data_IF_981241054199
#
_entry.id   IF_981241054199
#
_cell.length_a   1.000
_cell.length_b   1.000
_cell.length_c   1.000
_cell.angle_alpha   90.00
_cell.angle_beta   90.00
_cell.angle_gamma   90.00
#
_symmetry.space_group_name_H-M   'P 1'
#
loop_
_entity.id
_entity.type
_entity.pdbx_description
1 polymer ?
#
# COMPACT_ATOMS: atom_id res chain seq x y z
N UNK A 1 -15.61 -15.08 -25.29
CA UNK A 1 -14.36 -14.14 -25.53
C UNK A 1 -14.30 -13.32 -24.75
N UNK A 2 -13.40 -12.93 -24.00
CA UNK A 2 -13.33 -11.70 -23.18
C UNK A 2 -13.57 -10.18 -23.81
N UNK A 3 -13.91 -9.59 -23.18
CA UNK A 3 -14.74 -7.92 -23.98
C UNK A 3 -13.62 -7.25 -23.32
N UNK A 4 -13.31 -6.08 -24.20
CA UNK A 4 -12.13 -5.59 -24.41
C UNK A 4 -12.10 -4.93 -23.42
N UNK A 5 -13.18 -4.63 -22.69
CA UNK A 5 -13.19 -3.44 -21.50
C UNK A 5 -12.51 -4.78 -20.10
N UNK A 6 -12.92 -5.40 -20.21
CA UNK A 6 -12.45 -6.27 -19.67
C UNK A 6 -10.79 -6.54 -19.81
N UNK A 7 -10.37 -7.12 -20.87
CA UNK A 7 -9.17 -7.54 -20.82
C UNK A 7 -7.98 -5.98 -20.71
N UNK A 8 -8.85 -4.41 -20.71
CA UNK A 8 -8.01 -3.35 -20.25
C UNK A 8 -8.31 -3.51 -18.77
N UNK A 9 -8.98 -3.68 -18.11
CA UNK A 9 -9.53 -4.03 -16.35
C UNK A 9 -8.02 -4.98 -16.01
N UNK A 10 -8.02 -6.04 -16.84
CA UNK A 10 -7.21 -7.17 -16.41
C UNK A 10 -5.80 -6.40 -16.30
N UNK A 11 -5.44 -5.67 -17.65
CA UNK A 11 -3.88 -5.46 -17.52
C UNK A 11 -3.66 -4.31 -16.99
N UNK A 12 -4.81 -3.14 -16.64
CA UNK A 12 -5.03 -1.94 -15.36
C UNK A 12 -4.28 -3.10 -14.12
N UNK A 13 -4.89 -3.81 -14.02
CA UNK A 13 -4.65 -4.48 -12.22
C UNK A 13 -3.26 -5.08 -12.36
N UNK A 14 -2.98 -5.94 -13.94
CA UNK A 14 -1.18 -6.28 -13.58
C UNK A 14 -0.65 -5.16 -13.45
N UNK A 15 -0.57 -3.87 -14.04
CA UNK A 15 0.29 -2.90 -13.78
C UNK A 15 -0.14 -2.57 -12.38
N UNK A 16 -0.91 -2.68 -11.91
CA UNK A 16 -0.97 -2.36 -10.15
C UNK A 16 -0.01 -3.21 -9.20
N UNK A 17 -0.58 -4.61 -9.82
CA UNK A 17 -0.14 -5.95 -8.97
C UNK A 17 1.72 -5.36 -8.92
N UNK A 18 2.04 -5.37 -10.34
CA UNK A 18 3.74 -5.18 -10.34
C UNK A 18 4.05 -4.05 -9.51
N UNK A 19 3.43 -2.80 -9.95
CA UNK A 19 4.01 -1.69 -8.78
C UNK A 19 3.97 -1.35 -7.73
N UNK A 20 2.70 -2.05 -6.71
CA UNK A 20 2.51 -2.69 -5.77
C UNK A 20 2.95 -3.71 -4.79
N UNK A 21 3.91 -4.78 -5.67
CA UNK A 21 4.50 -5.77 -5.11
C UNK A 21 5.85 -4.97 -4.61
N UNK A 22 5.95 -4.02 -5.59
CA UNK A 22 7.52 -3.28 -4.78
C UNK A 22 7.18 -2.25 -3.71
N UNK A 23 6.21 -1.64 -4.12
CA UNK A 23 5.51 -0.17 -3.03
C UNK A 23 5.38 -0.93 -1.91
N UNK A 24 4.21 -1.43 -1.59
CA UNK A 24 3.56 -2.08 -0.69
C UNK A 24 4.61 -2.68 0.66
N UNK A 25 5.44 -3.88 -0.54
CA UNK A 25 6.54 -4.66 0.63
C UNK A 25 7.70 -3.55 0.76
N UNK A 26 7.81 -2.95 0.46
CA UNK A 26 9.04 -1.93 0.88
C UNK A 26 8.72 -0.67 1.93
N UNK A 27 7.23 -0.38 1.69
CA UNK A 27 6.76 0.21 3.09
C UNK A 27 6.36 -0.52 4.60
N UNK A 28 6.55 -1.64 4.08
CA UNK A 28 6.41 -2.48 5.71
C UNK A 28 7.68 -2.92 5.99
N UNK A 29 9.12 -3.16 5.44
CA UNK A 29 10.16 -3.38 5.61
C UNK A 29 11.28 -1.72 5.70
N UNK A 30 10.08 -0.17 5.30
CA UNK A 30 10.85 0.71 5.34
C UNK A 30 11.83 0.93 6.37
N UNK A 31 10.84 1.17 7.91
CA UNK A 31 11.51 1.16 9.17
C UNK A 31 12.77 0.36 9.82
N UNK A 32 12.48 -0.69 9.57
CA UNK A 32 13.42 -2.13 9.88
C UNK A 32 14.52 -1.60 9.07
N UNK A 33 14.69 -1.03 7.38
CA UNK A 33 15.61 -0.51 6.67
C UNK A 33 16.44 0.37 7.40
N UNK A 34 15.52 1.81 7.79
CA UNK A 34 15.67 3.03 8.46
C UNK A 34 17.06 2.84 9.35
N UNK A 35 15.55 2.20 10.58
CA UNK A 35 16.82 1.71 11.59
C UNK A 35 18.18 0.57 11.25
N UNK A 36 18.37 -0.20 10.61
CA UNK A 36 19.39 -0.71 10.57
C UNK A 36 20.12 0.15 9.72
N UNK A 37 19.86 1.11 9.09
CA UNK A 37 20.83 2.29 8.39
C UNK A 37 21.20 3.36 9.61
N UNK A 38 20.69 3.84 10.53
CA UNK A 38 20.67 4.74 11.32
C UNK A 38 21.35 4.33 12.31
N UNK A 39 22.32 3.19 12.36
CA UNK A 39 23.24 3.10 13.01
C UNK A 39 24.85 2.94 12.99
N UNK A 40 24.63 3.71 11.58
CA UNK A 40 26.11 4.48 10.61
C UNK A 40 25.71 5.94 10.95
N UNK A 41 24.71 6.32 11.26
CA UNK A 41 24.40 7.83 11.51
C UNK A 41 24.24 8.84 10.29
N UNK A 42 24.07 7.54 9.54
CA UNK A 42 23.94 9.01 8.16
C UNK A 42 22.24 8.87 7.71
N UNK A 43 21.10 8.78 8.74
CA UNK A 43 19.67 8.80 9.04
C UNK A 43 19.39 9.11 10.19
N UNK A 44 18.37 9.98 10.33
CA UNK A 44 17.79 9.81 11.30
C UNK A 44 16.79 8.55 12.02
N UNK A 45 16.76 8.31 12.81
CA UNK A 45 16.28 6.97 13.42
C UNK A 45 14.69 7.19 13.03
N UNK A 46 14.18 7.88 13.11
CA UNK A 46 12.76 7.79 12.98
C UNK A 46 12.39 8.65 10.77
N UNK A 47 13.36 8.45 10.23
CA UNK A 47 13.20 8.83 9.06
C UNK A 47 12.14 8.31 8.08
N UNK A 48 11.94 6.92 8.06
CA UNK A 48 10.58 6.33 7.53
C UNK A 48 9.40 7.12 8.04
N UNK A 49 8.79 7.35 9.33
CA UNK A 49 7.59 8.42 9.58
C UNK A 49 7.54 9.30 8.95
N UNK A 50 8.71 9.88 8.81
CA UNK A 50 8.90 11.55 8.61
C UNK A 50 8.60 11.27 6.87
N UNK A 51 9.29 10.25 6.37
CA UNK A 51 9.29 10.05 4.73
C UNK A 51 7.54 9.46 4.26
N UNK A 52 7.09 8.60 5.31
CA UNK A 52 5.59 8.32 5.06
C UNK A 52 4.40 9.43 4.97
N UNK A 53 4.94 10.12 6.25
CA UNK A 53 4.25 11.51 6.53
C UNK A 53 4.57 12.54 5.03
N UNK A 54 5.35 12.71 4.62
CA UNK A 54 5.86 13.68 3.57
C UNK A 54 5.03 13.31 2.17
N UNK A 55 5.28 11.71 1.95
CA UNK A 55 4.45 11.26 1.11
C UNK A 55 2.54 11.63 1.05
N UNK A 56 2.35 11.31 2.51
CA UNK A 56 0.88 11.55 2.58
C UNK A 56 0.43 13.34 2.32
N UNK A 57 1.26 13.99 3.12
CA UNK A 57 1.10 15.55 3.01
C UNK A 57 0.49 15.94 1.37
N UNK A 58 2.10 15.56 0.49
CA UNK A 58 2.47 15.50 -0.85
C UNK A 58 0.87 15.11 -1.94
N UNK A 59 0.31 13.72 -1.02
CA UNK A 59 -0.61 13.54 -1.89
C UNK A 59 -1.87 14.07 -2.03
N UNK A 60 -1.79 14.57 -0.82
CA UNK A 60 -3.52 15.68 -0.51
C UNK A 60 -3.05 16.72 -1.38
N UNK A 61 -1.96 17.43 -1.40
CA UNK A 61 -1.69 18.60 -2.05
C UNK A 61 -1.85 18.23 -3.69
N UNK A 62 -1.59 16.79 -4.16
CA UNK A 62 -1.35 16.45 -5.11
C UNK A 62 -3.01 16.16 -5.83
N UNK A 63 -3.88 15.97 -4.72
CA UNK A 63 -5.08 15.57 -5.45
C UNK A 63 -6.09 16.98 -6.25
N UNK A 64 -5.64 18.12 -5.54
CA UNK A 64 -6.44 19.12 -5.80
C UNK A 64 -6.25 19.34 -7.54
N UNK A 65 -5.01 19.20 -7.69
CA UNK A 65 -4.61 19.07 -9.43
C UNK A 65 -4.40 17.76 -9.91
N UNK A 66 -4.31 16.77 -9.48
CA UNK A 66 -4.22 15.25 -10.33
C UNK A 66 -5.60 15.10 -11.14
N UNK A 67 -6.81 15.62 -11.17
CA UNK A 67 -7.95 15.07 -12.03
C UNK A 67 -7.66 16.13 -13.37
N UNK A 68 -7.44 17.08 -13.36
CA UNK A 68 -6.86 18.57 -14.40
C UNK A 68 -5.93 18.27 -15.08
N UNK A 69 -4.19 17.35 -14.62
CA UNK A 69 -3.09 16.71 -15.13
C UNK A 69 -3.76 15.18 -16.22
N UNK A 70 -4.67 14.64 -14.84
CA UNK A 70 -5.07 13.18 -15.54
C UNK A 70 -6.00 13.50 -17.16
N UNK A 71 -6.94 14.50 -17.10
CA UNK A 71 -7.89 15.05 -18.47
C UNK A 71 -6.76 15.47 -19.24
N UNK A 72 -5.54 16.14 -19.07
CA UNK A 72 -5.02 16.92 -19.70
C UNK A 72 -3.80 15.78 -20.49
N UNK A 73 -3.13 14.55 -19.89
CA UNK A 73 -2.38 14.01 -20.02
C UNK A 73 -2.79 12.31 -20.58
N UNK A 74 -4.13 12.37 -20.68
CA UNK A 74 -5.12 11.07 -20.46
C UNK A 74 -4.62 9.99 -19.54
N UNK A 75 -5.52 8.66 -19.11
CA UNK A 75 -5.14 8.37 -17.05
C UNK A 75 -4.05 7.38 -17.96
N UNK A 76 -3.74 6.86 -19.10
CA UNK A 76 -2.89 5.77 -19.45
C UNK A 76 -1.36 6.88 -19.26
N UNK A 77 -0.73 7.77 -19.80
CA UNK A 77 0.34 8.82 -19.12
C UNK A 77 0.74 8.91 -17.92
N UNK A 78 -0.67 9.24 -17.71
CA UNK A 78 -0.85 9.75 -16.21
C UNK A 78 -0.14 8.58 -14.95
N UNK A 79 -0.85 7.53 -15.65
CA UNK A 79 -0.50 6.28 -15.11
C UNK A 79 1.35 5.97 -14.88
N UNK A 80 1.50 6.09 -15.85
CA UNK A 80 3.09 5.59 -16.49
C UNK A 80 3.71 6.64 -15.69
N UNK A 81 3.49 7.71 -15.83
CA UNK A 81 4.81 9.30 -15.02
C UNK A 81 4.44 9.23 -13.14
N UNK A 82 3.08 8.46 -12.90
CA UNK A 82 2.93 7.98 -11.73
C UNK A 82 4.18 7.34 -11.07
N UNK A 83 4.02 6.05 -12.09
CA UNK A 83 4.83 4.34 -11.30
C UNK A 83 6.46 4.57 -11.86
N UNK A 84 6.74 5.89 -12.76
CA UNK A 84 7.96 6.26 -12.54
C UNK A 84 8.46 7.11 -11.38
N UNK A 85 7.22 7.92 -10.55
CA UNK A 85 7.97 8.25 -9.50
C UNK A 85 7.64 7.73 -8.53
N UNK A 86 7.02 6.34 -8.47
CA UNK A 86 7.46 4.97 -7.70
C UNK A 86 9.13 5.09 -7.73
N UNK A 87 8.62 4.18 -9.13
CA UNK A 87 10.91 4.15 -9.34
C UNK A 87 11.75 4.97 -8.97
N UNK A 88 11.67 6.28 -9.14
CA UNK A 88 12.54 6.99 -8.49
C UNK A 88 12.38 7.51 -6.56
N UNK A 89 11.47 6.92 -5.90
CA UNK A 89 11.16 6.64 -4.53
C UNK A 89 12.26 5.34 -4.12
N UNK A 90 11.98 4.44 -4.94
CA UNK A 90 12.76 3.21 -4.75
C UNK A 90 14.55 3.33 -4.64
N UNK A 91 14.99 4.20 -6.47
CA UNK A 91 16.40 3.98 -6.47
C UNK A 91 16.69 5.31 -5.06
N UNK A 92 16.04 5.44 -4.82
CA UNK A 92 16.53 6.38 -2.98
C UNK A 92 17.47 5.87 -2.23
N UNK A 93 16.92 4.69 -2.20
CA UNK A 93 17.40 3.67 -0.71
C UNK A 93 18.80 2.81 -1.02
N UNK A 94 18.99 2.52 -2.75
CA UNK A 94 20.29 2.16 -3.19
C UNK A 94 21.43 3.25 -2.34
N UNK A 95 21.26 4.49 -2.40
CA UNK A 95 21.86 5.51 -2.18
C UNK A 95 21.74 6.20 -0.26
N UNK A 96 21.03 5.63 0.13
CA UNK A 96 21.04 5.87 1.92
C UNK A 96 21.17 7.12 1.97
N UNK A 97 20.23 8.15 1.20
CA UNK A 97 20.67 9.72 1.71
C UNK A 97 19.53 10.37 2.35
N UNK A 98 19.57 10.94 3.39
CA UNK A 98 18.05 11.79 4.13
C UNK A 98 17.60 12.84 3.08
N UNK A 99 18.85 13.54 2.38
CA UNK A 99 17.99 14.88 1.87
C UNK A 99 17.04 13.90 0.26
N UNK A 100 17.47 12.79 -0.03
CA UNK A 100 17.14 12.25 -1.12
C UNK A 100 15.86 11.69 -0.75
N UNK A 101 15.80 10.98 0.36
CA UNK A 101 14.62 10.25 0.72
C UNK A 101 13.33 11.28 0.92
N UNK A 102 13.29 12.30 1.42
CA UNK A 102 12.60 13.64 1.88
C UNK A 102 12.25 14.07 -0.13
N UNK A 103 13.12 13.96 -0.62
CA UNK A 103 12.67 15.04 -1.97
C UNK A 103 11.96 13.75 -2.63
N UNK A 104 12.61 12.55 -2.83
CA UNK A 104 11.66 11.52 -3.64
C UNK A 104 10.07 11.02 -2.75
N UNK A 105 10.59 11.38 -1.59
CA UNK A 105 9.08 11.08 -0.82
C UNK A 105 7.88 12.14 -1.02
N UNK A 106 8.29 13.06 -1.36
CA UNK A 106 7.25 14.36 -1.94
C UNK A 106 7.16 14.31 -3.63
N UNK A 107 8.00 13.76 -4.17
CA UNK A 107 7.99 13.33 -5.79
C UNK A 107 6.60 12.73 -5.87
N UNK A 108 7.05 11.18 -4.93
CA UNK A 108 6.14 10.06 -5.06
C UNK A 108 4.78 10.28 -4.64
N UNK A 109 4.78 11.07 -3.02
CA UNK A 109 3.32 11.58 -2.97
C UNK A 109 2.41 12.22 -4.08
N UNK A 110 3.18 13.52 -4.73
CA UNK A 110 2.91 13.91 -5.81
C UNK A 110 1.81 13.02 -7.03
N UNK A 111 3.18 12.03 -7.27
CA UNK A 111 2.94 11.35 -8.60
C UNK A 111 1.70 10.01 -8.20
N UNK A 112 1.65 9.51 -6.94
CA UNK A 112 1.12 8.57 -6.36
C UNK A 112 -0.74 9.39 -6.41
N UNK A 113 -0.90 10.82 -6.34
CA UNK A 113 -2.25 11.16 -6.55
C UNK A 113 -2.83 11.43 -8.51
N UNK A 114 -1.66 11.28 -8.78
CA UNK A 114 -1.48 11.11 -10.26
C UNK A 114 -2.17 10.00 -10.97
N UNK A 115 -1.36 8.63 -10.26
CA UNK A 115 -1.52 7.26 -10.61
C UNK A 115 -3.12 7.02 -10.00
N UNK A 116 -3.28 7.12 -9.10
CA UNK A 116 -4.73 7.01 -8.11
C UNK A 116 -5.82 7.45 -9.10
N UNK A 117 -5.71 8.95 -9.41
CA UNK A 117 -6.78 9.50 -10.06
C UNK A 117 -6.71 9.09 -11.59
N UNK A 118 -5.93 8.85 -12.34
CA UNK A 118 -5.85 7.98 -13.48
C UNK A 118 -6.54 6.48 -13.90
N UNK A 119 -5.52 6.01 -12.78
CA UNK A 119 -6.75 4.61 -12.39
C UNK A 119 -7.79 4.83 -12.39
N UNK A 120 -8.70 5.57 -11.40
CA UNK A 120 -10.17 5.98 -11.25
C UNK A 120 -10.74 5.97 -12.39
N UNK A 121 -10.02 6.64 -13.86
CA UNK A 121 -10.43 7.55 -14.29
C UNK A 121 -10.74 6.53 -15.53
N UNK A 122 -9.77 5.96 -15.59
CA UNK A 122 -9.75 4.51 -17.13
C UNK A 122 -10.32 3.31 -16.35
N UNK A 123 -10.68 3.24 -15.48
CA UNK A 123 -11.56 2.33 -15.08
C UNK A 123 -12.63 2.69 -15.16
N UNK A 124 -13.18 3.33 -14.77
CA UNK A 124 -14.42 4.72 -15.15
C UNK A 124 -14.94 4.32 -16.56
N UNK A 125 -14.02 4.90 -17.55
CA UNK A 125 -13.70 4.82 -18.92
C UNK A 125 -13.99 3.53 -19.92
N UNK A 126 -13.72 2.50 -18.79
CA UNK A 126 -13.78 1.18 -19.36
C UNK A 126 -15.21 -0.18 -18.62
N UNK A 127 -16.23 1.36 -17.83
CA UNK A 127 -17.19 0.35 -17.24
C UNK A 127 -18.25 0.82 -17.63
N UNK A 128 -19.64 0.41 -17.23
CA UNK A 128 -20.98 0.74 -17.51
C UNK A 128 -21.65 1.02 -16.50
N UNK A 129 -22.95 1.36 -16.09
CA UNK A 129 -23.32 1.88 -14.42
C UNK A 129 -23.52 0.17 -14.12
N UNK A 130 -23.73 -1.00 -14.74
CA UNK A 130 -24.31 -2.04 -14.35
C UNK A 130 -23.05 -3.07 -13.96
N UNK A 131 -21.32 -2.32 -14.59
CA UNK A 131 -20.22 -3.18 -14.80
C UNK A 131 -19.44 -3.14 -13.98
N UNK A 132 -19.42 -1.05 -13.47
CA UNK A 132 -18.68 -0.79 -12.26
C UNK A 132 -18.06 -1.78 -11.43
N UNK A 133 -19.27 -1.87 -10.65
CA UNK A 133 -19.03 -2.70 -9.28
C UNK A 133 -18.47 -3.85 -9.69
N UNK A 134 -18.64 -5.03 -10.82
CA UNK A 134 -17.93 -5.94 -10.63
C UNK A 134 -16.42 -5.59 -11.25
N UNK A 135 -16.12 -4.64 -12.21
CA UNK A 135 -15.01 -4.61 -12.50
C UNK A 135 -14.45 -3.65 -11.63
N UNK A 136 -14.63 -3.09 -10.99
CA UNK A 136 -13.90 -2.68 -9.54
C UNK A 136 -13.30 -3.64 -8.60
N UNK A 137 -14.53 -4.51 -8.05
CA UNK A 137 -13.59 -5.95 -7.78
C UNK A 137 -12.84 -6.74 -8.21
N UNK A 138 -13.12 -6.62 -9.68
CA UNK A 138 -11.84 -7.44 -9.90
C UNK A 138 -10.57 -7.31 -10.08
N UNK A 139 -10.15 -5.60 -10.76
CA UNK A 139 -9.81 -5.48 -10.65
C UNK A 139 -8.67 -4.75 -8.79
N UNK A 140 -9.40 -4.80 -8.08
CA UNK A 140 -8.96 -4.52 -6.30
C UNK A 140 -8.39 -6.23 -6.00
N UNK A 141 -9.32 -7.36 -6.59
CA UNK A 141 -9.04 -8.56 -5.81
C UNK A 141 -7.57 -8.94 -6.59
N UNK A 142 -7.53 -8.81 -8.08
CA UNK A 142 -6.08 -9.12 -8.30
C UNK A 142 -4.92 -8.19 -8.23
N UNK A 143 -5.10 -6.80 -7.80
CA UNK A 143 -4.18 -5.95 -7.30
C UNK A 143 -3.87 -6.17 -5.49
N UNK A 144 -4.62 -6.46 -5.06
CA UNK A 144 -4.48 -7.47 -3.54
C UNK A 144 -3.47 -8.02 -3.87
N UNK A 145 -3.77 -9.37 -4.32
CA UNK A 145 -2.30 -10.42 -4.65
C UNK A 145 -1.22 -10.17 -4.62
N UNK A 146 -0.57 -8.31 -4.73
CA UNK A 146 0.82 -8.31 -5.09
C UNK A 146 1.24 -8.40 -3.10
N UNK A 147 0.30 -8.58 -2.34
CA UNK A 147 0.84 -8.48 -0.53
C UNK A 147 1.37 -9.62 -0.68
N UNK A 148 0.87 -10.93 -1.32
CA UNK A 148 1.31 -12.31 -1.53
C UNK A 148 2.34 -12.11 -1.90
N UNK A 149 2.38 -11.71 -3.43
CA UNK A 149 4.09 -11.88 -3.89
C UNK A 149 5.46 -10.85 -3.44
N UNK A 150 4.75 -10.06 -2.68
CA UNK A 150 5.73 -9.33 -2.00
C UNK A 150 6.16 -9.94 -0.95
N UNK A 151 5.45 -10.43 0.11
CA UNK A 151 5.71 -11.28 1.09
C UNK A 151 6.78 -12.70 0.83
N UNK A 152 6.35 -13.22 -0.37
CA UNK A 152 6.71 -14.23 -0.59
C UNK A 152 8.49 -13.93 -1.26
N UNK A 153 8.47 -12.67 -1.58
CA UNK A 153 9.53 -12.25 -2.37
C UNK A 153 10.68 -11.91 -1.08
N UNK A 154 10.49 -11.11 -0.47
CA UNK A 154 11.28 -10.79 1.26
C UNK A 154 11.33 -12.04 1.95
N UNK A 155 10.62 -12.87 2.10
CA UNK A 155 10.59 -13.96 2.60
C UNK A 155 11.66 -14.46 2.30
N UNK A 156 11.77 -15.21 1.01
CA UNK A 156 12.88 -15.96 0.39
C UNK A 156 14.36 -14.92 0.15
N UNK A 157 14.26 -13.60 0.31
CA UNK A 157 15.34 -12.74 0.25
C UNK A 157 15.91 -12.82 1.53
N UNK A 158 14.99 -12.99 2.67
CA UNK A 158 15.41 -12.59 4.46
C UNK A 158 16.05 -14.29 4.22
N UNK A 159 15.72 -15.58 3.73
CA UNK A 159 16.18 -16.10 4.25
C UNK A 159 17.71 -17.12 3.37
N UNK A 160 17.66 -16.50 2.00
CA UNK A 160 19.08 -16.20 1.82
C UNK A 160 19.91 -15.57 1.57
N UNK A 161 19.84 -14.36 2.49
CA UNK A 161 20.80 -13.36 3.28
C UNK A 161 20.82 -13.36 4.65
N UNK A 162 20.17 -14.57 5.49
CA UNK A 162 20.46 -14.81 7.09
C UNK A 162 20.44 -13.52 7.64
N UNK A 163 19.39 -12.78 7.11
CA UNK A 163 18.92 -11.10 7.64
C UNK A 163 17.85 -11.80 8.59
N UNK A 164 18.18 -11.68 10.10
CA UNK A 164 17.85 -12.32 11.29
C UNK A 164 17.08 -10.86 12.19
N UNK A 165 17.76 -9.92 12.48
CA UNK A 165 17.48 -8.60 13.01
C UNK A 165 18.00 -7.21 12.85
N UNK A 166 19.44 -7.66 11.82
CA UNK A 166 19.71 -6.20 10.98
C UNK A 166 19.93 -6.83 10.05
N UNK A 167 19.33 -5.70 8.76
CA UNK A 167 19.74 -5.81 7.39
C UNK A 167 20.79 -5.72 6.84
N UNK A 168 21.63 -6.22 6.75
CA UNK A 168 22.59 -5.81 5.92
C UNK A 168 22.43 -4.96 4.64
N UNK A 169 23.40 -4.17 4.12
CA UNK A 169 23.63 -3.45 2.67
C UNK A 169 23.48 -3.94 1.76
N UNK A 170 24.13 -5.44 1.84
CA UNK A 170 23.71 -6.26 0.59
C UNK A 170 22.32 -6.73 0.13
N UNK A 171 21.71 -7.25 1.11
CA UNK A 171 20.38 -7.32 1.33
C UNK A 171 19.12 -6.47 0.83
N UNK A 172 19.62 -4.94 1.02
CA UNK A 172 19.14 -3.26 1.12
C UNK A 172 18.96 -3.41 -0.47
N UNK A 173 20.32 -3.53 -0.88
CA UNK A 173 20.78 -3.24 -1.89
C UNK A 173 19.85 -3.77 -3.21
N UNK A 174 20.00 -5.19 -2.52
CA UNK A 174 19.37 -6.58 -3.56
C UNK A 174 17.75 -6.35 -3.56
N UNK A 175 16.98 -5.71 -2.18
CA UNK A 175 15.77 -5.91 -2.61
C UNK A 175 15.21 -4.41 -2.74
N UNK A 176 16.00 -3.37 -2.76
CA UNK A 176 15.82 -1.89 -3.77
C UNK A 176 15.79 -1.87 -5.10
N UNK A 177 17.32 -2.67 -5.67
CA UNK A 177 17.36 -3.19 -6.99
C UNK A 177 15.87 -3.93 -7.96
N UNK A 178 15.57 -4.54 -7.11
CA UNK A 178 14.28 -5.61 -7.35
C UNK A 178 12.91 -4.83 -7.66
N UNK A 179 12.75 -4.22 -6.57
CA UNK A 179 11.46 -3.24 -6.40
C UNK A 179 11.69 -1.94 -7.34
N UNK A 180 12.73 -1.25 -7.87
CA UNK A 180 12.92 -0.46 -8.63
C UNK A 180 12.65 -1.21 -10.40
N UNK A 181 13.15 -2.45 -10.68
CA UNK A 181 12.95 -2.78 -11.86
C UNK A 181 11.85 -3.69 -11.98
N UNK A 182 10.95 -4.11 -10.77
CA UNK A 182 9.08 -3.85 -11.01
C UNK A 182 8.69 -2.68 -10.96
N UNK A 183 9.00 -1.52 -10.37
CA UNK A 183 8.04 -0.06 -10.57
C UNK A 183 8.91 -0.04 -12.21
N UNK A 184 9.69 0.26 -12.50
CA UNK A 184 9.97 0.54 -14.42
C UNK A 184 9.12 -0.70 -15.05
N UNK A 185 9.11 -1.87 -14.71
CA UNK A 185 8.12 -2.85 -15.50
C UNK A 185 6.63 -2.39 -15.40
N UNK A 186 6.05 -1.96 -14.71
CA UNK A 186 4.92 -1.43 -14.28
C UNK A 186 4.69 -0.45 -14.95
N UNK A 187 5.58 0.47 -14.78
CA UNK A 187 5.54 2.03 -15.85
C UNK A 187 5.05 1.15 -17.44
N UNK A 188 6.12 0.52 -17.78
CA UNK A 188 5.97 -0.10 -19.35
C UNK A 188 4.88 -0.65 -19.77
N UNK A 189 4.20 -1.68 -18.71
CA UNK A 189 2.83 -1.93 -18.12
C UNK A 189 1.89 -0.92 -18.51
N UNK A 190 2.00 0.13 -18.05
CA UNK A 190 0.86 1.50 -18.23
C UNK A 190 1.22 1.95 -19.62
N UNK A 191 2.20 2.09 -19.95
CA UNK A 191 2.44 2.79 -21.31
C UNK A 191 1.84 1.84 -22.51
N UNK A 192 1.42 0.24 -22.28
CA UNK A 192 0.94 -0.52 -22.84
C UNK A 192 -0.25 -0.61 -23.10
N UNK A 193 -1.09 0.57 -21.97
CA UNK A 193 -2.44 0.18 -22.28
C UNK A 193 -3.57 0.62 -23.49
N UNK A 194 -4.10 -0.02 -23.83
CA UNK A 194 -4.79 0.55 -24.95
C UNK A 194 -5.38 1.71 -24.71
N UNK A 195 -6.21 2.22 -25.71
CA UNK A 195 -7.46 2.85 -25.56
C UNK A 195 -9.09 2.88 -24.60
N UNK A 196 -8.91 3.50 -24.03
CA UNK A 196 -10.89 3.28 -23.06
C UNK A 196 -11.66 2.52 -23.92
N UNK A 197 -12.36 2.22 -23.76
CA UNK A 197 -13.83 1.92 -24.73
C UNK A 197 -14.73 2.89 -24.79
N UNK A 198 -14.66 3.62 -23.76
CA UNK A 198 -15.52 4.80 -23.37
C UNK A 198 -14.62 6.26 -23.28
N UNK A 199 -14.88 7.08 -24.38
CA UNK A 199 -14.14 8.13 -24.51
C UNK A 199 -15.24 8.97 -23.10
N UNK A 200 -13.78 9.72 -22.79
CA UNK A 200 -14.88 11.23 -21.56
C UNK A 200 -14.29 12.23 -22.97
N UNK A 201 -15.04 12.81 -22.64
CA UNK A 201 -15.04 14.37 -22.98
C UNK A 201 -14.11 15.04 -22.41
N UNK A 202 -13.58 15.79 -22.92
CA UNK A 202 -12.68 16.39 -22.28
C UNK A 202 -13.14 18.10 -21.84
N UNK A 203 -12.88 18.13 -20.52
CA UNK A 203 -13.62 19.68 -19.86
C UNK A 203 -11.98 20.74 -20.85
N UNK A 204 -13.34 21.51 -21.77
CA UNK A 204 -12.42 22.67 -22.64
C UNK A 204 -12.22 23.58 -21.38
N UNK A 205 -12.07 23.53 -20.64
CA UNK A 205 -12.09 25.18 -19.21
C UNK A 205 -11.26 24.15 -17.67
N UNK A 206 -10.11 24.48 -17.35
CA UNK A 206 -9.64 24.23 -17.00
C UNK A 206 -10.01 25.00 -14.98
N UNK A 207 -10.83 25.97 -14.88
CA UNK A 207 -11.21 26.94 -13.92
C UNK A 207 -12.44 25.84 -13.94
N UNK A 208 -13.32 25.72 -14.65
CA UNK A 208 -14.64 25.02 -14.73
C UNK A 208 -14.60 23.57 -14.08
N UNK A 209 -13.35 23.38 -14.40
CA UNK A 209 -13.23 21.44 -13.88
C UNK A 209 -12.83 21.83 -12.37
N UNK A 210 -11.70 22.76 -11.13
CA UNK A 210 -11.53 23.34 -10.67
C UNK A 210 -12.91 23.99 -9.53
N UNK A 211 -13.26 24.53 -10.07
CA UNK A 211 -14.71 25.28 -9.56
C UNK A 211 -15.63 24.27 -8.80
N UNK A 212 -15.80 23.12 -10.46
CA UNK A 212 -16.87 21.98 -9.95
C UNK A 212 -16.34 20.74 -8.79
N UNK A 213 -14.82 20.86 -8.56
CA UNK A 213 -14.41 19.97 -7.28
C UNK A 213 -14.37 21.11 -6.24
N UNK A 214 -14.04 21.65 -6.34
CA UNK A 214 -14.19 23.05 -5.08
C UNK A 214 -16.02 22.50 -4.52
N UNK A 215 -17.07 23.07 -5.33
CA UNK A 215 -18.29 22.89 -5.51
C UNK A 215 -18.47 21.90 -4.63
N UNK A 216 -17.89 20.50 -5.31
CA UNK A 216 -18.68 19.30 -4.66
C UNK A 216 -18.04 19.09 -3.30
N UNK A 217 -16.95 19.42 -3.13
CA UNK A 217 -16.23 19.16 -1.43
C UNK A 217 -17.17 19.66 -0.67
N UNK A 218 -18.08 20.74 -0.88
CA UNK A 218 -18.72 21.05 0.05
C UNK A 218 -20.35 20.93 0.10
N UNK A 219 -20.55 19.53 -1.02
CA UNK A 219 -21.72 19.26 -0.86
C UNK A 219 -22.57 18.09 0.33
N UNK A 220 -23.65 18.41 1.05
CA UNK A 220 -23.94 17.75 2.24
C UNK A 220 -23.53 16.15 2.09
N UNK A 221 -23.40 15.33 1.10
CA UNK A 221 -23.36 13.78 0.87
C UNK A 221 -21.63 13.85 1.28
N UNK A 222 -21.08 14.91 0.53
CA UNK A 222 -19.60 14.51 0.31
C UNK A 222 -19.22 14.94 2.02
N UNK A 223 -19.80 16.22 2.69
CA UNK A 223 -19.39 16.28 3.85
C UNK A 223 -19.68 15.09 4.83
N UNK A 224 -20.55 14.29 4.73
CA UNK A 224 -20.78 13.26 5.67
C UNK A 224 -19.47 11.73 4.95
N UNK A 225 -19.20 11.41 3.95
CA UNK A 225 -17.99 10.64 2.89
C UNK A 225 -16.97 10.78 3.64
N UNK A 226 -16.91 12.56 4.20
CA UNK A 226 -15.17 12.83 4.54
C UNK A 226 -14.80 12.18 6.09
N UNK A 227 -15.88 12.18 6.82
CA UNK A 227 -15.78 10.93 7.77
C UNK A 227 -15.12 9.52 8.12
N UNK A 228 -16.42 8.88 6.80
CA UNK A 228 -15.66 7.63 6.22
C UNK A 228 -14.75 7.43 6.02
N UNK A 229 -13.90 8.50 4.92
CA UNK A 229 -12.69 8.21 3.99
C UNK A 229 -11.64 8.63 5.05
N UNK A 230 -11.78 9.77 5.91
CA UNK A 230 -10.46 9.88 7.38
C UNK A 230 -10.74 8.78 8.02
N UNK A 231 -11.60 7.62 8.08
CA UNK A 231 -11.59 6.45 8.98
C UNK A 231 -10.89 5.82 7.85
N UNK A 232 -10.84 5.57 7.05
CA UNK A 232 -10.11 4.44 5.74
C UNK A 232 -8.91 4.85 5.66
N UNK A 233 -8.38 6.19 6.10
CA UNK A 233 -7.15 6.89 5.45
C UNK A 233 -6.41 6.29 7.17
N UNK A 234 -6.76 6.57 7.62
CA UNK A 234 -6.15 6.53 9.78
C UNK A 234 -5.76 4.57 9.43
N UNK A 235 -6.83 4.03 8.97
CA UNK A 235 -6.70 2.54 8.88
C UNK A 235 -5.84 2.11 8.02
N UNK A 236 -5.47 3.17 6.99
CA UNK A 236 -4.62 2.79 6.02
C UNK A 236 -3.42 2.80 6.43
N UNK A 237 -2.83 4.04 7.04
CA UNK A 237 -2.05 4.49 7.88
C UNK A 237 -0.92 3.47 9.20
N UNK A 238 -2.38 3.20 9.50
CA UNK A 238 -2.23 1.77 11.16
C UNK A 238 -1.83 0.54 10.45
N UNK A 239 -2.55 0.34 9.17
CA UNK A 239 -2.07 -0.90 9.01
C UNK A 239 -0.42 -1.40 7.73
N UNK A 240 -0.24 0.00 7.34
CA UNK A 240 1.00 -0.03 6.24
C UNK A 240 1.94 0.12 7.43
N UNK A 241 1.62 0.76 8.43
CA UNK A 241 3.47 1.56 9.32
C UNK A 241 3.24 0.97 10.35
N UNK A 242 2.49 1.65 11.39
CA UNK A 242 2.30 0.87 12.63
C UNK A 242 2.40 -0.61 13.06
N UNK A 243 0.97 -1.46 12.54
CA UNK A 243 1.34 -2.94 12.58
C UNK A 243 2.60 -3.50 12.67
N UNK A 244 3.26 -3.73 11.24
CA UNK A 244 4.27 -3.59 10.55
C UNK A 244 5.57 -3.83 11.85
N UNK A 245 5.17 -2.73 11.88
CA UNK A 245 6.59 -2.22 12.92
C UNK A 245 6.71 -2.67 14.41
N UNK A 246 4.98 -3.24 15.18
CA UNK A 246 5.14 -3.84 15.85
C UNK A 246 5.14 -5.12 15.87
N UNK A 247 4.92 -5.94 15.17
CA UNK A 247 5.64 -7.02 14.35
C UNK A 247 7.11 -7.27 14.44
N UNK A 248 7.37 -6.00 13.72
CA UNK A 248 9.21 -6.57 13.70
C UNK A 248 10.04 -5.80 14.79
N UNK A 249 9.80 -5.36 15.81
CA UNK A 249 10.28 -4.99 16.75
C UNK A 249 10.10 -5.24 18.09
N UNK A 250 8.72 -6.35 18.02
CA UNK A 250 8.54 -7.34 19.20
C UNK A 250 9.32 -8.55 19.18
N UNK A 251 10.90 -8.64 19.88
CA UNK A 251 11.55 -9.65 19.75
C UNK A 251 11.56 -11.05 20.65
N UNK A 252 9.58 -10.89 21.71
CA UNK A 252 9.15 -12.40 22.00
C UNK A 252 8.48 -12.64 20.89
N UNK A 253 7.78 -12.30 19.75
CA UNK A 253 7.30 -12.92 18.61
C UNK A 253 8.33 -13.77 18.06
N UNK A 254 9.57 -14.06 18.16
CA UNK A 254 10.12 -14.49 17.18
C UNK A 254 11.56 -14.30 17.09
N UNK A 255 12.80 -14.75 17.33
CA UNK A 255 13.72 -14.77 16.85
C UNK A 255 14.28 -13.78 15.38
N UNK A 256 13.43 -13.75 14.31
CA UNK A 256 13.56 -13.50 13.07
C UNK A 256 12.22 -12.94 12.53
N UNK A 257 11.99 -11.08 13.42
CA UNK A 257 11.51 -10.45 13.07
C UNK A 257 11.35 -10.00 12.00
N UNK A 258 12.41 -10.36 10.96
CA UNK A 258 12.08 -9.91 9.52
C UNK A 258 11.03 -11.06 8.86
N UNK A 259 11.22 -12.29 8.90
CA UNK A 259 10.78 -13.28 8.69
C UNK A 259 9.16 -12.84 9.09
N UNK A 260 8.68 -12.65 10.12
CA UNK A 260 7.22 -12.36 10.72
C UNK A 260 7.00 -11.08 9.92
N UNK A 261 7.36 -10.19 9.68
CA UNK A 261 6.99 -9.03 8.75
C UNK A 261 6.25 -9.42 7.22
N UNK A 262 7.49 -10.63 6.66
CA UNK A 262 7.11 -11.66 5.54
C UNK A 262 6.05 -12.27 5.44
N UNK A 263 5.42 -13.05 7.20
CA UNK A 263 4.57 -13.54 7.13
C UNK A 263 2.88 -12.47 7.09
N UNK A 264 3.22 -11.46 7.78
CA UNK A 264 2.11 -10.55 8.13
C UNK A 264 1.70 -10.11 6.53
N UNK A 265 2.29 -10.01 5.81
CA UNK A 265 2.10 -9.19 4.35
C UNK A 265 1.83 -10.79 3.67
N UNK A 266 1.71 -11.99 3.58
CA UNK A 266 1.47 -13.41 2.91
C UNK A 266 -0.21 -13.44 3.77
N UNK A 267 -0.49 -13.12 5.10
CA UNK A 267 -1.56 -13.25 5.67
C UNK A 267 -2.46 -12.30 5.52
N UNK A 268 -1.91 -10.72 5.42
CA UNK A 268 -2.75 -9.85 4.98
C UNK A 268 -3.40 -10.11 3.41
N UNK A 269 -2.37 -9.99 2.72
CA UNK A 269 -2.93 -11.02 0.92
C UNK A 269 -3.86 -11.86 1.12
N UNK A 270 -3.75 -12.68 1.90
CA UNK A 270 -4.69 -14.02 1.94
C UNK A 270 -6.13 -13.17 2.17
N UNK A 271 -6.21 -12.51 3.33
CA UNK A 271 -7.12 -12.13 3.78
C UNK A 271 -8.19 -11.19 3.04
N UNK A 272 -6.96 -9.87 2.05
CA UNK A 272 -8.00 -9.45 1.39
C UNK A 272 -8.28 -10.11 -0.01
N UNK A 273 -7.44 -10.65 -0.56
CA UNK A 273 -7.69 -11.76 -1.56
C UNK A 273 -8.86 -12.80 -1.63
N UNK A 274 -9.05 -13.51 0.03
CA UNK A 274 -10.40 -13.91 0.20
C UNK A 274 -11.75 -13.24 0.47
N UNK A 275 -11.96 -12.17 1.22
CA UNK A 275 -12.57 -11.38 0.92
C UNK A 275 -13.75 -10.75 -0.01
N UNK A 276 -11.92 -10.29 -1.25
CA UNK A 276 -12.51 -9.71 -2.22
C UNK A 276 -13.24 -11.38 -3.00
N UNK A 277 -13.09 -12.12 -3.20
CA UNK A 277 -13.43 -13.48 -3.30
C UNK A 277 -15.07 -13.96 -3.11
N UNK A 278 -15.30 -13.87 -1.51
CA UNK A 278 -16.51 -14.02 -1.05
C UNK A 278 -17.56 -12.64 -1.22
N UNK A 279 -17.08 -11.64 -1.35
CA UNK A 279 -17.71 -10.36 -1.71
C UNK A 279 -17.94 -10.16 -3.64
N UNK A 280 -17.36 -10.66 -4.30
CA UNK A 280 -17.52 -11.23 -4.93
C UNK A 280 -18.41 -12.19 -5.75
N UNK A 281 -17.97 -12.80 -4.78
CA UNK A 281 -19.60 -14.09 -5.20
C UNK A 281 -20.77 -14.16 -4.83
N UNK A 282 -20.68 -13.16 -3.17
CA UNK A 282 -22.01 -12.83 -2.79
C UNK A 282 -22.56 -11.33 -2.85
N UNK A 283 -21.73 -10.77 -3.72
CA UNK A 283 -22.14 -9.35 -3.78
C UNK A 283 -23.84 -9.31 -4.31
N UNK A 284 -24.41 -10.11 -5.08
CA UNK A 284 -25.75 -9.78 -5.36
C UNK A 284 -26.94 -10.15 -4.33
N UNK A 285 -26.12 -11.31 -3.48
CA UNK A 285 -27.05 -11.16 -2.34
C UNK A 285 -27.04 -10.61 -0.77
N UNK A 286 -25.21 -9.96 -0.68
CA UNK A 286 -25.00 -8.66 0.41
C UNK A 286 -25.89 -7.80 -0.26
N UNK A 287 -25.83 -7.54 -1.43
CA UNK A 287 -26.37 -5.88 -2.21
C UNK A 287 -28.45 -5.73 -1.84
N UNK A 288 -28.77 -7.34 -1.51
CA UNK A 288 -30.11 -7.68 -1.13
C UNK A 288 -30.05 -7.47 0.57
N UNK A 289 -29.21 -7.61 1.31
CA UNK A 289 -29.65 -7.76 3.03
C UNK A 289 -28.81 -5.90 2.91
N UNK A 290 -28.73 -5.33 2.55
CA UNK A 290 -28.85 -3.92 2.79
C UNK A 290 -26.54 -3.79 3.63
N UNK A 291 -26.31 -2.19 2.09
CA UNK A 291 -25.05 -1.89 2.47
C UNK A 291 -24.27 -1.81 3.54
N UNK A 292 -25.55 -1.27 4.41
CA UNK A 292 -25.62 -0.45 5.25
C UNK A 292 -25.49 -1.38 6.39
N UNK A 293 -25.45 -2.81 6.81
CA UNK A 293 -25.72 -3.58 7.86
C UNK A 293 -23.93 -4.51 7.97
N UNK A 294 -23.68 -4.42 6.66
CA UNK A 294 -22.38 -4.99 5.83
C UNK A 294 -21.25 -3.89 6.55
N UNK A 295 -21.62 -2.75 6.43
CA UNK A 295 -20.30 -1.98 6.98
C UNK A 295 -20.18 -1.82 8.08
N UNK A 296 -21.35 -1.52 9.22
CA UNK A 296 -21.23 -1.97 10.70
C UNK A 296 -20.71 -3.40 11.14
N UNK A 297 -21.05 -4.48 10.43
CA UNK A 297 -20.59 -5.60 10.30
C UNK A 297 -18.66 -5.59 10.62
N UNK A 298 -18.74 -4.96 9.13
CA UNK A 298 -16.98 -4.75 9.80
C UNK A 298 -16.35 -3.91 10.82
N UNK A 299 -16.98 -2.46 10.52
CA UNK A 299 -16.82 -1.96 11.77
C UNK A 299 -16.74 -2.50 13.31
N UNK A 300 -17.17 -3.37 13.44
CA UNK A 300 -17.03 -4.21 14.49
C UNK A 300 -16.36 -5.35 14.79
N UNK A 301 -16.00 -5.87 13.77
CA UNK A 301 -14.61 -6.53 13.34
C UNK A 301 -13.00 -5.74 13.34
N UNK A 302 -12.86 -4.87 12.66
CA UNK A 302 -11.87 -3.98 12.88
C UNK A 302 -11.90 -3.23 14.30
N UNK A 303 -13.07 -3.16 15.00
CA UNK A 303 -12.80 -2.55 16.55
C UNK A 303 -12.41 -4.03 17.35
N UNK A 304 -13.23 -4.80 17.17
CA UNK A 304 -12.43 -5.88 17.91
C UNK A 304 -10.88 -6.35 17.62
N UNK A 305 -10.25 -6.47 16.51
CA UNK A 305 -9.10 -6.27 15.45
C UNK A 305 -8.05 -5.67 16.44
N UNK A 306 -8.48 -4.27 16.42
CA UNK A 306 -8.02 -3.25 17.04
C UNK A 306 -8.05 -3.60 19.30
N UNK A 307 -8.45 -3.78 19.40
CA UNK A 307 -8.42 -4.16 21.05
C UNK A 307 -7.49 -5.67 21.27
N UNK A 308 -7.97 -6.43 20.11
CA UNK A 308 -7.16 -7.51 20.39
C UNK A 308 -5.56 -6.74 19.79
N UNK A 309 -5.08 -6.88 19.21
CA UNK A 309 -3.92 -5.94 18.86
C UNK A 309 -3.17 -4.91 19.94
N UNK A 310 -4.09 -3.97 20.45
CA UNK A 310 -3.54 -3.44 21.84
C UNK A 310 -2.89 -4.03 22.85
N UNK A 311 -4.34 -5.26 23.21
CA UNK A 311 -3.87 -6.56 23.58
C UNK A 311 -2.76 -6.99 23.91
N UNK A 312 -2.22 -7.44 22.83
CA UNK A 312 -1.56 -8.25 21.99
C UNK A 312 0.03 -7.96 22.10
N UNK A 313 0.31 -6.03 22.02
CA UNK A 313 1.45 -5.96 21.52
C UNK A 313 1.52 -4.73 22.93
N UNK A 314 3.26 -4.71 23.52
CA UNK A 314 3.17 -3.44 24.50
C UNK A 314 3.45 -1.96 23.75
N UNK A 315 3.13 -0.78 24.55
CA UNK A 315 2.86 0.16 24.19
C UNK A 315 3.91 0.82 23.76
N UNK A 316 5.28 0.15 23.45
CA UNK A 316 6.28 0.84 22.90
C UNK A 316 6.62 0.19 21.37
N UNK A 317 5.58 -1.23 21.04
CA UNK A 317 6.17 -1.93 20.18
C UNK A 317 6.58 -1.20 18.69
N UNK A 318 5.54 -0.47 18.72
CA UNK A 318 5.67 0.34 17.13
C UNK A 318 6.89 1.27 16.91
N UNK A 319 7.31 1.60 18.07
CA UNK A 319 9.20 2.85 18.63
C UNK A 319 10.13 2.76 18.52
N UNK A 320 10.33 1.17 19.27
CA UNK A 320 11.18 0.66 19.89
C UNK A 320 11.36 -0.62 19.52
N UNK A 321 12.59 -1.36 19.03
CA UNK A 321 12.56 -2.84 19.58
C UNK A 321 12.53 -2.80 21.01
N UNK A 322 11.60 -3.96 21.46
CA UNK A 322 11.49 -4.32 23.07
C UNK A 322 11.45 -6.00 22.97
N UNK A 323 11.84 -6.18 24.25
CA UNK A 323 11.62 -7.68 24.76
C UNK A 323 10.18 -7.64 25.69
N UNK A 324 9.56 -6.95 25.80
CA UNK A 324 8.34 -6.65 26.69
C UNK A 324 7.18 -7.37 25.56
N UNK A 325 6.01 -8.33 26.54
CA UNK A 325 5.25 -8.84 26.18
C UNK A 325 3.89 -8.01 26.16
N UNK A 326 2.62 -8.08 25.29
CA UNK A 326 1.88 -7.82 25.72
C UNK A 326 1.05 -8.73 26.96
N UNK A 327 -0.55 -8.46 27.11
CA UNK A 327 -0.94 -8.94 28.08
C UNK A 327 -1.06 -10.29 28.21
N UNK A 328 -1.26 -11.00 26.86
CA UNK A 328 -2.21 -12.52 27.31
C UNK A 328 -0.92 -12.91 26.91
N UNK A 329 0.19 -12.43 26.43
CA UNK A 329 1.19 -13.57 25.81
C UNK A 329 2.39 -13.09 27.04
N UNK A 330 2.77 -14.76 27.45
CA UNK A 330 4.14 -14.65 28.22
C UNK A 330 4.65 -15.92 27.67
N UNK A 331 5.68 -16.29 26.77
CA UNK A 331 6.09 -17.63 25.93
C UNK A 331 6.39 -17.75 27.14
N UNK A 332 6.40 -19.22 27.23
CA UNK A 332 6.82 -20.64 28.08
C UNK A 332 8.64 -20.43 28.09
N UNK A 333 8.87 -19.78 29.14
CA UNK A 333 10.78 -20.03 28.83
C UNK A 333 11.12 -21.55 28.85
N UNK A 334 10.47 -22.68 28.18
CA UNK A 334 11.18 -23.77 28.77
C UNK A 334 11.88 -24.24 26.98
N UNK A 335 13.09 -23.29 26.80
CA UNK A 335 14.46 -24.32 26.65
C UNK A 335 15.24 -23.53 26.25
N UNK A 336 15.36 -22.22 26.92
CA UNK A 336 16.58 -21.01 27.23
C UNK A 336 17.93 -21.85 26.75
N UNK A 337 18.24 -22.81 27.22
CA UNK A 337 19.92 -23.45 27.61
C UNK A 337 20.83 -24.73 26.30
N UNK A 338 20.30 -24.68 25.13
CA UNK A 338 20.45 -25.90 24.16
C UNK A 338 21.00 -25.17 22.97
N UNK A 339 21.57 -23.45 22.96
CA UNK A 339 21.88 -23.38 21.75
C UNK A 339 23.16 -22.32 21.86
N UNK A 340 23.47 -22.86 23.15
CA UNK A 340 25.48 -22.87 23.49
C UNK A 340 25.62 -23.90 23.61
N UNK A 341 27.29 -24.05 23.03
CA UNK A 341 27.76 -25.81 22.76
C UNK A 341 27.44 -26.76 21.71
N UNK A 342 27.80 -25.82 20.27
CA UNK A 342 29.24 -26.92 19.66
C UNK A 342 29.64 -25.89 18.52
#
# INVERSE_FOLDING_TARGET
MMSIATQNVVQLAFGFFVNFVAFNTQGMIEESVVESVSLDGSITKYAGYYSLAIIYAFYTLGNLTAAQIVDTLTPKWAMCIGALCYASFQVGFLFLNSTYLYISSAILGFGSSILWTGQGSYLSQNCTKETTSRMAALLWGMHECCLIGGGILIFIVFSVTDSYDVIPKFTIKLLYSMFTILAILSAFVFSMLREPVYKKEKSGCYKKLMTSTFRLLFTRKMLFLIVIFSYVGIEQSFWTGIYPTCVSFTRKLGYNGNALVALNLICTGIGQVSAGIIFGFLGDKVRKLGRDYLILFATFIHLLAYVIIGLNFPASASLTKNDDSGLFWTPNSGNRNRAGIC
#
